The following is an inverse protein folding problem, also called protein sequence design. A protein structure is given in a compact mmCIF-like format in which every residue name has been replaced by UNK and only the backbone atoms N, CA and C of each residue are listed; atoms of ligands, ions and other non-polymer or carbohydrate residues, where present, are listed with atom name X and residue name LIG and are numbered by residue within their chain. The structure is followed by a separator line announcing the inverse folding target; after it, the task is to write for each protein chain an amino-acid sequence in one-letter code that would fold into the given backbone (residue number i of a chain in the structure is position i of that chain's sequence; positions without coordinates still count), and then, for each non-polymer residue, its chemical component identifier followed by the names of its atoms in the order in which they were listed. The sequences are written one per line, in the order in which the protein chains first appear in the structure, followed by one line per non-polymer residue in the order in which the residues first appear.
data_IF_504656876925
#
_entry.id   IF_504656876925
#
_cell.length_a   1.000
_cell.length_b   1.000
_cell.length_c   1.000
_cell.angle_alpha   90.00
_cell.angle_beta   90.00
_cell.angle_gamma   90.00
#
_symmetry.space_group_name_H-M   'P 1'
#
loop_
_entity.id
_entity.type
_entity.pdbx_description
1 polymer ?
#
# COMPACT_ATOMS: atom_id res chain seq x y z
N UNK A 1 34.88 -43.86 -2.90
CA UNK A 1 34.83 -42.88 -4.44
C UNK A 1 32.79 -42.94 -4.44
N UNK A 2 32.54 -41.71 -4.31
CA UNK A 2 32.03 -41.01 -4.83
C UNK A 2 30.36 -40.63 -4.65
N UNK A 3 29.51 -39.94 -4.25
CA UNK A 3 29.14 -38.88 -3.81
C UNK A 3 28.67 -38.34 -3.07
N UNK A 4 28.62 -37.50 -1.90
CA UNK A 4 27.60 -37.34 -0.86
C UNK A 4 27.09 -35.74 -1.52
N UNK A 5 25.62 -35.85 -2.60
CA UNK A 5 25.18 -34.66 -3.07
C UNK A 5 24.26 -34.04 -1.92
N UNK A 6 24.90 -33.34 -1.34
CA UNK A 6 24.59 -31.93 -0.18
C UNK A 6 23.66 -31.62 -1.35
N UNK A 7 22.24 -31.68 -1.35
CA UNK A 7 20.76 -30.78 -1.76
C UNK A 7 20.97 -29.43 -1.11
N UNK A 8 21.62 -28.62 -1.72
CA UNK A 8 21.15 -27.17 -0.99
C UNK A 8 19.76 -26.84 -1.42
N UNK A 9 19.14 -26.55 -0.16
CA UNK A 9 17.48 -26.10 -0.63
C UNK A 9 18.28 -24.63 -0.73
N UNK A 10 17.41 -24.20 -1.55
CA UNK A 10 17.44 -23.11 -2.11
C UNK A 10 16.73 -22.07 -0.64
N UNK A 11 17.21 -21.36 -0.08
CA UNK A 11 16.43 -20.98 1.03
C UNK A 11 15.84 -20.04 0.73
N UNK A 12 14.25 -19.59 1.13
CA UNK A 12 13.17 -18.92 0.51
C UNK A 12 13.86 -17.44 0.51
N UNK A 13 14.09 -16.26 -0.72
CA UNK A 13 14.18 -14.97 -0.69
C UNK A 13 14.50 -14.28 0.36
N UNK A 14 14.96 -13.32 0.64
CA UNK A 14 14.86 -12.87 2.17
C UNK A 14 13.41 -12.32 2.16
N UNK A 15 12.72 -12.32 2.86
CA UNK A 15 11.12 -11.83 2.84
C UNK A 15 11.46 -10.18 3.76
N UNK A 16 11.37 -9.09 2.92
CA UNK A 16 11.72 -7.72 3.14
C UNK A 16 10.83 -7.67 4.80
N UNK A 17 11.24 -6.62 5.26
CA UNK A 17 10.58 -6.30 6.82
C UNK A 17 9.91 -5.30 6.72
N UNK A 18 9.09 -4.73 7.43
CA UNK A 18 8.04 -3.84 7.58
C UNK A 18 8.47 -2.70 7.23
N UNK A 19 9.51 -2.15 7.94
CA UNK A 19 10.81 -1.07 7.75
C UNK A 19 10.90 -1.04 6.56
N UNK A 20 11.72 -1.91 6.03
CA UNK A 20 12.48 -1.91 4.68
C UNK A 20 11.37 -1.16 3.77
N UNK A 21 9.99 -2.00 3.70
CA UNK A 21 8.86 -1.59 3.18
C UNK A 21 8.52 -0.27 3.38
N UNK A 22 8.17 0.45 4.39
CA UNK A 22 8.02 1.93 4.52
C UNK A 22 8.95 2.48 4.18
N UNK A 23 10.18 2.47 3.43
CA UNK A 23 11.07 3.05 2.90
C UNK A 23 10.75 3.12 1.60
N UNK A 24 10.21 2.37 1.09
CA UNK A 24 9.75 2.72 -0.35
C UNK A 24 8.90 3.37 -0.99
N UNK A 25 9.49 4.27 -2.18
CA UNK A 25 8.67 5.03 -2.78
C UNK A 25 7.41 4.67 -3.53
N UNK A 26 6.54 4.91 -2.94
CA UNK A 26 4.92 4.08 -2.53
C UNK A 26 4.71 5.02 -4.46
N UNK A 27 5.10 6.32 -4.44
CA UNK A 27 4.84 7.28 -5.64
C UNK A 27 5.13 6.82 -7.01
N UNK A 28 6.27 6.68 -6.71
CA UNK A 28 6.90 5.44 -8.22
C UNK A 28 6.15 3.94 -8.26
N UNK A 29 6.24 3.49 -7.16
CA UNK A 29 5.56 2.10 -7.31
C UNK A 29 4.18 2.31 -7.66
N UNK A 30 3.59 2.98 -7.48
CA UNK A 30 1.70 3.48 -7.81
C UNK A 30 2.16 3.83 -9.39
N UNK A 31 2.91 4.62 -9.83
CA UNK A 31 3.33 4.73 -11.23
C UNK A 31 3.56 3.32 -12.21
N UNK A 32 4.63 2.57 -11.87
CA UNK A 32 4.84 1.46 -12.43
C UNK A 32 4.07 0.57 -12.13
N UNK A 33 3.28 0.41 -10.66
CA UNK A 33 2.36 -0.87 -11.42
C UNK A 33 1.03 -0.16 -11.59
N UNK A 34 0.51 0.50 -11.80
CA UNK A 34 -0.68 0.62 -12.74
C UNK A 34 -0.38 0.95 -14.36
N UNK A 35 0.83 0.87 -14.72
CA UNK A 35 1.08 1.59 -16.22
C UNK A 35 1.58 0.00 -16.83
N UNK A 36 2.46 -0.67 -15.86
CA UNK A 36 2.85 -2.07 -16.78
C UNK A 36 2.15 -3.37 -15.50
N UNK A 37 0.87 -3.85 -16.53
CA UNK A 37 0.31 -5.11 -16.12
C UNK A 37 1.44 -5.99 -15.50
N UNK A 38 1.19 -7.25 -15.20
CA UNK A 38 1.89 -8.45 -15.27
C UNK A 38 1.94 -8.92 -13.61
N UNK A 39 3.03 -10.49 -13.66
CA UNK A 39 3.18 -10.64 -12.03
C UNK A 39 4.09 -9.79 -11.46
N UNK A 40 5.02 -9.10 -11.77
CA UNK A 40 5.74 -8.40 -11.25
C UNK A 40 4.96 -7.12 -10.86
N UNK A 41 3.63 -6.43 -11.30
CA UNK A 41 2.65 -5.91 -10.93
C UNK A 41 2.52 -5.97 -9.44
N UNK A 42 2.02 -7.19 -8.88
CA UNK A 42 1.44 -7.86 -7.84
C UNK A 42 2.42 -7.76 -6.84
N UNK A 43 3.71 -7.95 -7.15
CA UNK A 43 4.15 -7.97 -6.21
C UNK A 43 4.96 -6.70 -5.28
N UNK A 44 5.19 -5.37 -6.59
CA UNK A 44 5.15 -4.07 -6.70
C UNK A 44 4.13 -3.50 -5.48
N UNK A 45 3.33 -3.54 -5.90
CA UNK A 45 1.52 -3.21 -5.99
C UNK A 45 1.08 -3.63 -4.52
N UNK A 46 1.71 -4.65 -4.37
CA UNK A 46 1.53 -5.69 -2.61
C UNK A 46 2.56 -4.98 -1.21
N UNK A 47 3.89 -4.83 -2.10
CA UNK A 47 4.92 -4.05 -0.76
C UNK A 47 4.47 -2.57 -1.25
N UNK A 48 4.17 -1.63 -1.74
CA UNK A 48 3.82 -0.35 -2.09
C UNK A 48 2.54 -0.35 -0.32
N UNK A 49 1.48 -1.38 -0.93
CA UNK A 49 0.34 -1.64 0.03
C UNK A 49 0.92 -1.55 1.46
N UNK A 50 1.64 -2.56 1.84
CA UNK A 50 2.38 -2.83 3.29
C UNK A 50 2.77 -1.76 3.53
N UNK A 51 4.06 -0.90 2.68
CA UNK A 51 5.00 0.18 3.17
C UNK A 51 4.01 1.62 3.24
N UNK A 52 2.89 1.44 2.90
CA UNK A 52 1.68 2.63 2.53
C UNK A 52 0.99 2.61 4.32
N UNK A 53 0.42 0.82 4.24
CA UNK A 53 0.02 1.37 5.46
C UNK A 53 1.03 1.12 6.71
N UNK A 54 1.97 1.07 6.72
CA UNK A 54 3.12 1.83 7.99
C UNK A 54 3.37 2.93 8.29
N UNK A 55 3.60 3.63 6.95
CA UNK A 55 3.53 5.59 7.18
C UNK A 55 2.87 5.99 7.61
N UNK A 56 0.85 5.67 7.16
CA UNK A 56 0.22 5.67 7.24
C UNK A 56 -0.39 5.58 8.98
N UNK A 57 -0.38 4.71 9.42
CA UNK A 57 -0.40 4.43 10.82
C UNK A 57 0.77 5.18 11.94
N UNK A 58 1.75 5.22 11.44
CA UNK A 58 2.82 5.84 11.98
C UNK A 58 2.21 7.85 12.17
N UNK A 59 1.40 8.04 10.91
CA UNK A 59 1.10 9.59 11.00
C UNK A 59 -0.57 9.40 11.95
N UNK A 60 -0.91 8.18 12.30
CA UNK A 60 -2.09 7.95 13.23
C UNK A 60 -3.53 8.24 12.52
N UNK A 61 -3.04 7.74 11.13
CA UNK A 61 -4.11 7.77 10.03
C UNK A 61 -5.14 6.76 10.71
N UNK A 62 -6.28 6.86 10.26
CA UNK A 62 -7.36 5.77 10.90
C UNK A 62 -7.53 4.57 9.10
N UNK A 63 -7.92 3.36 9.83
CA UNK A 63 -8.01 2.61 8.21
C UNK A 63 -9.31 2.81 7.67
N UNK A 64 -10.27 3.18 8.27
CA UNK A 64 -11.17 3.34 7.99
C UNK A 64 -11.36 5.16 6.95
N UNK A 65 -10.50 6.44 7.16
CA UNK A 65 -10.41 7.26 6.39
C UNK A 65 -9.35 6.75 5.26
N UNK A 66 -8.52 5.18 4.77
CA UNK A 66 -8.18 5.20 3.10
C UNK A 66 -9.43 4.22 2.93
N UNK A 67 -10.38 3.71 3.49
CA UNK A 67 -11.29 2.46 3.21
C UNK A 67 -12.34 3.67 2.55
N UNK A 68 -12.88 5.01 3.16
CA UNK A 68 -14.16 6.09 2.77
C UNK A 68 -13.07 6.91 1.55
N UNK A 69 -11.80 7.00 1.41
CA UNK A 69 -10.63 7.30 0.27
C UNK A 69 -11.03 6.41 -0.71
N UNK A 70 -11.45 5.15 -0.94
CA UNK A 70 -11.20 3.96 -1.65
C UNK A 70 -12.50 4.18 -2.45
N UNK A 71 -13.72 4.45 -1.31
CA UNK A 71 -14.69 4.77 -2.30
C UNK A 71 -15.14 5.80 -3.23
N UNK A 72 -14.47 7.00 -2.89
CA UNK A 72 -14.33 7.85 -3.30
C UNK A 72 -14.08 8.06 -4.96
N UNK A 73 -12.76 7.13 -4.81
CA UNK A 73 -11.87 6.65 -6.43
C UNK A 73 -12.97 5.93 -7.10
N UNK A 74 -13.69 4.75 -6.30
CA UNK A 74 -14.87 3.88 -7.08
C UNK A 74 -15.58 4.90 -7.82
N UNK A 75 -16.28 5.35 -6.85
CA UNK A 75 -17.40 6.49 -7.51
C UNK A 75 -16.72 7.90 -8.09
N UNK A 76 -15.56 8.89 -7.75
CA UNK A 76 -15.57 9.83 -8.12
C UNK A 76 -14.37 9.77 -9.65
N UNK A 77 -13.59 8.84 -9.14
CA UNK A 77 -12.48 8.72 -9.68
C UNK A 77 -10.60 8.93 -9.16
N UNK A 78 -10.11 8.73 -10.02
CA UNK A 78 -8.68 9.10 -9.04
C UNK A 78 -8.00 10.56 -9.15
N UNK A 79 -8.94 11.08 -10.40
CA UNK A 79 -8.18 12.59 -10.25
C UNK A 79 -9.70 13.35 -9.53
N UNK A 80 -10.46 13.14 -9.43
CA UNK A 80 -11.48 13.48 -8.64
C UNK A 80 -10.79 13.69 -6.93
N UNK A 81 -10.20 12.04 -6.81
CA UNK A 81 -9.95 12.65 -5.29
C UNK A 81 -8.31 12.58 -4.87
N UNK A 82 -7.56 12.96 -6.02
CA UNK A 82 -6.62 13.56 -6.02
C UNK A 82 -6.96 15.54 -5.68
N UNK A 83 -7.98 15.67 -6.38
CA UNK A 83 -8.69 17.45 -5.96
C UNK A 83 -9.11 17.75 -4.73
N UNK A 84 -9.25 16.52 -4.00
CA UNK A 84 -9.92 17.01 -2.62
C UNK A 84 -9.31 17.74 -1.57
N UNK A 85 -9.45 18.63 -0.71
CA UNK A 85 -8.97 19.45 -0.29
C UNK A 85 -8.16 19.08 0.95
N UNK A 86 -8.62 17.62 1.56
CA UNK A 86 -8.22 17.16 2.37
C UNK A 86 -8.60 15.71 2.24
N UNK A 87 -7.54 14.70 1.49
CA UNK A 87 -8.05 13.48 1.05
C UNK A 87 -8.45 12.30 2.10
N UNK A 88 -7.07 12.54 3.39
CA UNK A 88 -7.50 11.94 4.64
C UNK A 88 -7.00 12.90 5.66
N UNK A 89 -7.47 12.78 7.15
CA UNK A 89 -7.24 13.61 8.57
C UNK A 89 -5.70 13.95 8.45
N UNK A 90 -5.35 15.23 8.47
CA UNK A 90 -4.03 15.60 8.85
C UNK A 90 -3.14 16.48 7.89
N UNK A 91 -3.01 17.01 8.12
CA UNK A 91 -1.77 18.17 6.43
C UNK A 91 -0.83 16.81 6.42
N UNK A 92 0.31 16.09 7.10
CA UNK A 92 1.23 15.76 6.48
C UNK A 92 0.52 14.73 5.70
N UNK A 93 -0.20 13.93 6.77
CA UNK A 93 -0.74 12.39 6.01
C UNK A 93 -1.56 13.13 4.39
N UNK A 94 -2.17 14.19 5.07
CA UNK A 94 -3.18 14.25 3.43
C UNK A 94 -1.75 14.45 2.18
N UNK A 95 -1.08 15.77 2.28
CA UNK A 95 0.62 15.64 1.24
C UNK A 95 0.76 14.16 1.12
N UNK A 96 1.00 13.17 1.85
CA UNK A 96 1.42 12.05 1.14
C UNK A 96 0.35 11.23 0.19
N UNK A 97 -0.77 11.48 0.52
CA UNK A 97 -1.99 10.88 0.14
C UNK A 97 -2.19 11.61 -1.22
N UNK A 98 -2.20 12.65 -1.50
CA UNK A 98 -2.43 13.77 -2.74
C UNK A 98 -1.37 13.26 -3.67
N UNK A 99 -0.10 13.28 -3.20
CA UNK A 99 0.98 12.51 -3.98
C UNK A 99 0.66 11.56 -4.57
N UNK A 100 0.32 10.51 -4.02
CA UNK A 100 -0.06 9.31 -4.49
C UNK A 100 -1.03 9.14 -5.24
N UNK A 101 -2.14 9.81 -5.36
CA UNK A 101 -3.31 9.78 -5.88
C UNK A 101 -3.27 11.16 -6.95
N UNK A 102 -2.06 12.39 -7.29
CA UNK A 102 -1.81 12.82 -8.25
C UNK A 102 -0.95 11.86 -9.14
N UNK A 103 -0.47 11.25 -8.19
CA UNK A 103 0.87 10.06 -9.38
C UNK A 103 -0.04 8.90 -10.09
N UNK A 104 -0.86 8.27 -9.64
CA UNK A 104 -1.94 7.91 -9.86
C UNK A 104 -2.76 8.24 -11.28
N UNK A 105 -3.39 9.67 -11.08
CA UNK A 105 -4.01 10.11 -12.20
C UNK A 105 -3.29 10.48 -13.19
N UNK A 106 -1.90 10.66 -13.07
CA UNK A 106 -1.24 11.03 -14.09
C UNK A 106 -0.90 9.65 -15.08
N UNK A 107 -1.15 8.89 -15.07
CA UNK A 107 -0.93 7.32 -15.71
C UNK A 107 -2.87 6.70 -15.88
N UNK A 108 -3.89 6.76 -15.07
CA UNK A 108 -4.69 6.44 -15.24
C UNK A 108 -5.60 6.98 -16.35
N UNK A 109 -5.93 5.95 -17.36
CA UNK A 109 -6.94 6.45 -18.16
C UNK A 109 -8.22 5.65 -18.55
N UNK A 110 -8.30 4.91 -17.78
CA UNK A 110 -9.42 4.03 -18.11
C UNK A 110 -10.38 4.02 -16.58
N UNK A 111 -11.75 3.66 -16.68
CA UNK A 111 -12.43 3.29 -15.49
C UNK A 111 -11.55 2.12 -14.01
N UNK A 112 -11.56 1.31 -15.22
CA UNK A 112 -10.68 0.09 -14.68
C UNK A 112 -8.78 0.39 -14.01
N UNK A 113 -8.55 1.46 -14.55
CA UNK A 113 -7.49 1.84 -13.82
C UNK A 113 -8.11 2.69 -12.60
N UNK A 114 -8.66 3.10 -12.10
CA UNK A 114 -9.48 4.11 -11.20
C UNK A 114 -9.80 2.84 -9.94
N UNK A 115 -10.63 1.85 -10.86
CA UNK A 115 -11.19 0.51 -9.57
C UNK A 115 -9.53 0.24 -9.18
N UNK A 116 -8.65 -0.08 -9.85
CA UNK A 116 -7.34 -0.66 -9.34
C UNK A 116 -6.60 0.08 -8.40
N UNK A 117 -6.65 1.47 -9.02
CA UNK A 117 -6.44 2.42 -7.19
C UNK A 117 -7.59 2.22 -6.11
N UNK A 118 -8.84 2.47 -6.32
CA UNK A 118 -9.60 2.27 -5.46
C UNK A 118 -9.12 0.82 -4.74
N UNK A 119 -8.76 -0.52 -5.34
CA UNK A 119 -8.86 -1.70 -4.70
C UNK A 119 -7.57 -1.48 -3.98
N UNK A 120 -6.61 -1.00 -4.24
CA UNK A 120 -5.14 -0.67 -3.49
C UNK A 120 -5.61 -0.21 -2.43
N UNK A 121 -5.81 1.20 -2.64
CA UNK A 121 -6.31 1.79 -0.97
C UNK A 121 -7.17 0.73 -0.42
N UNK A 122 -8.01 0.47 -0.23
CA UNK A 122 -8.64 -0.84 0.40
C UNK A 122 -8.17 -1.75 0.98
N UNK A 123 -6.80 -1.98 -0.31
CA UNK A 123 -6.06 -3.18 0.66
C UNK A 123 -4.90 -2.70 1.27
N UNK A 124 -4.91 -1.34 1.51
CA UNK A 124 -3.95 -0.79 2.48
C UNK A 124 -4.84 -0.34 3.73
N UNK A 125 -6.37 0.03 3.64
CA UNK A 125 -7.23 0.09 4.63
C UNK A 125 -6.96 -1.43 5.37
N UNK A 126 -7.17 -2.50 4.77
CA UNK A 126 -7.12 -4.17 5.53
C UNK A 126 -5.58 -4.14 5.81
N UNK A 127 -4.79 -4.20 5.44
CA UNK A 127 -3.39 -3.95 6.65
C UNK A 127 -2.88 -2.93 7.73
N UNK A 128 -3.31 -1.84 7.08
CA UNK A 128 -3.88 -0.56 8.67
C UNK A 128 -4.97 -1.59 9.59
N UNK A 129 -5.84 -1.87 9.51
CA UNK A 129 -6.56 -2.78 10.75
C UNK A 129 -5.79 -3.77 10.98
N UNK A 130 -4.93 -4.68 10.15
CA UNK A 130 -4.38 -5.68 10.84
C UNK A 130 -3.45 -5.42 11.79
N UNK A 131 -2.60 -4.85 11.27
CA UNK A 131 -1.98 -3.60 12.31
C UNK A 131 -2.17 -3.42 13.41
N UNK A 132 -3.03 -2.47 13.70
CA UNK A 132 -3.93 -2.28 14.52
C UNK A 132 -4.26 -3.13 15.83
N UNK A 133 -4.94 -3.79 15.28
CA UNK A 133 -5.24 -5.31 15.86
C UNK A 133 -4.28 -6.20 16.43
N UNK A 134 -3.29 -6.47 15.87
CA UNK A 134 -2.08 -7.08 16.33
C UNK A 134 -1.45 -5.99 17.62
N UNK A 135 -1.16 -4.65 17.14
CA UNK A 135 -0.85 -3.57 18.53
C UNK A 135 -1.41 -3.65 19.56
N UNK A 136 -3.19 -3.70 19.73
CA UNK A 136 -3.60 -3.60 20.66
C UNK A 136 -3.68 -5.04 21.90
N UNK A 137 -3.36 -5.92 20.57
CA UNK A 137 -3.04 -7.29 21.73
C UNK A 137 -1.90 -7.64 22.05
N UNK A 138 -0.90 -7.05 22.12
CA UNK A 138 0.60 -6.97 21.98
C UNK A 138 0.35 -6.10 23.82
N UNK A 139 -0.47 -4.99 23.37
CA UNK A 139 -0.57 -4.17 24.71
C UNK A 139 -1.45 -4.60 25.73
N UNK A 140 -2.45 -5.85 25.66
CA UNK A 140 -3.43 -6.75 26.19
C UNK A 140 -2.36 -7.64 27.19
N UNK A 141 -1.35 -8.66 26.16
CA UNK A 141 -0.74 -9.36 26.99
C UNK A 141 0.66 -9.30 27.78
N UNK A 142 0.88 -7.76 27.58
CA UNK A 142 2.11 -7.43 28.68
C UNK A 142 1.55 -6.98 29.81
N UNK A 143 0.47 -6.58 30.33
CA UNK A 143 -0.33 -6.05 31.22
C UNK A 143 -0.90 -6.98 32.08
#
# INVERSE_FOLDING_TARGET
MTDSETGMHPSPPPSRTDDELAMLDVTALLRYGIGFGGAHRTTLFGDGAVGAAVVLDRQGVLPRAMAFLAEIVRSGGTTYAAALPEPVPGEAAAQLVRGWLQSAASVVRTVEGDQDVARWLQSVAALMALRLTYRTRSTRSGG
#
